data_IF_753154687783
#
_entry.id   IF_753154687783
#
_cell.length_a   1.000
_cell.length_b   1.000
_cell.length_c   1.000
_cell.angle_alpha   90.00
_cell.angle_beta   90.00
_cell.angle_gamma   90.00
#
_symmetry.space_group_name_H-M   'P 1'
#
loop_
_entity.id
_entity.type
_entity.pdbx_description
1 polymer ?
#
# COMPACT_ATOMS: atom_id res chain seq x y z
N UNK A 1 -22.09 14.39 -2.33
CA UNK A 1 -20.39 14.33 -2.36
C UNK A 1 -19.60 12.83 -1.87
N UNK A 2 -19.06 12.63 -2.54
CA UNK A 2 -18.57 10.99 -2.40
C UNK A 2 -18.24 10.83 -0.93
N UNK A 3 -18.13 9.66 -0.44
CA UNK A 3 -18.24 8.83 0.47
C UNK A 3 -16.76 7.73 0.99
N UNK A 4 -15.55 7.64 1.14
CA UNK A 4 -15.30 6.75 1.10
C UNK A 4 -14.81 6.19 2.59
N UNK A 5 -14.30 4.69 2.94
CA UNK A 5 -13.20 4.27 3.72
C UNK A 5 -12.28 4.61 3.48
N UNK A 6 -11.30 4.77 4.29
CA UNK A 6 -9.85 4.84 4.57
C UNK A 6 -9.38 3.40 5.08
N UNK A 7 -8.23 2.58 4.20
CA UNK A 7 -7.72 1.00 4.65
C UNK A 7 -6.02 1.66 4.56
N UNK A 8 -5.43 1.75 5.64
CA UNK A 8 -4.34 2.24 6.27
C UNK A 8 -3.17 0.58 5.97
N UNK A 9 -2.04 0.55 5.47
CA UNK A 9 -1.33 -0.04 5.21
C UNK A 9 -0.04 -0.88 6.46
N UNK A 10 -0.53 -1.51 6.98
CA UNK A 10 -0.15 -1.60 7.72
C UNK A 10 1.28 -2.56 7.50
N UNK A 11 1.92 -3.62 7.08
CA UNK A 11 2.37 -3.88 6.49
C UNK A 11 3.90 -2.87 5.53
N UNK A 12 3.32 -1.15 5.84
CA UNK A 12 4.02 -0.39 5.04
C UNK A 12 4.83 0.75 5.90
N UNK A 13 4.42 0.77 7.12
CA UNK A 13 4.64 1.37 8.45
C UNK A 13 5.86 1.88 8.34
N UNK A 14 7.16 0.88 8.06
CA UNK A 14 8.34 0.99 8.16
C UNK A 14 8.71 2.00 7.12
N UNK A 15 7.87 2.22 6.32
CA UNK A 15 8.23 3.15 5.04
C UNK A 15 7.50 4.84 5.33
N UNK A 16 6.13 4.46 5.75
CA UNK A 16 5.32 5.32 6.04
C UNK A 16 4.39 5.31 7.28
N UNK A 17 4.81 6.19 8.18
CA UNK A 17 3.95 6.00 9.06
C UNK A 17 2.13 6.16 8.89
N UNK A 18 1.60 5.77 10.04
CA UNK A 18 0.01 5.76 9.31
C UNK A 18 -0.44 7.19 9.91
N UNK A 19 -0.39 8.52 10.30
CA UNK A 19 -0.36 9.81 10.20
C UNK A 19 -0.07 10.20 8.62
N UNK A 20 1.11 9.92 8.14
CA UNK A 20 1.64 10.25 6.87
C UNK A 20 0.62 9.45 5.69
N UNK A 21 -0.07 8.15 6.06
CA UNK A 21 -0.82 7.25 5.43
C UNK A 21 -2.27 7.61 5.34
N UNK A 22 -2.86 8.43 6.63
CA UNK A 22 -4.14 9.12 6.59
C UNK A 22 -3.90 10.64 5.58
N UNK A 23 -3.15 11.24 5.74
CA UNK A 23 -2.76 12.36 4.87
C UNK A 23 -2.71 12.60 3.51
N UNK A 24 -2.33 11.39 3.17
CA UNK A 24 -2.24 10.68 1.26
C UNK A 24 -3.72 10.26 1.00
N UNK A 25 -4.29 9.01 2.25
CA UNK A 25 -5.51 9.14 1.83
C UNK A 25 -6.98 10.63 1.68
N UNK A 26 -6.38 11.02 2.48
CA UNK A 26 -7.32 12.31 3.34
C UNK A 26 -6.97 13.40 1.54
N UNK A 27 -6.15 13.55 0.84
CA UNK A 27 -5.80 14.30 -0.18
C UNK A 27 -6.16 13.58 -1.05
N UNK A 28 -6.27 12.14 -1.30
CA UNK A 28 -6.69 11.53 -2.54
C UNK A 28 -8.15 11.65 -2.44
N UNK A 29 -8.68 11.57 -1.61
CA UNK A 29 -10.53 11.75 -1.30
C UNK A 29 -10.67 13.15 -1.86
N UNK A 30 -9.68 13.89 -1.21
CA UNK A 30 -10.08 15.28 -1.70
C UNK A 30 -10.24 15.57 -3.31
N UNK A 31 -9.01 14.79 -4.25
CA UNK A 31 -8.71 14.66 -5.28
C UNK A 31 -10.17 14.54 -6.08
N UNK A 32 -11.04 13.39 -5.66
CA UNK A 32 -11.95 12.65 -6.09
C UNK A 32 -13.48 14.11 -5.58
N UNK A 33 -13.12 14.54 -5.30
CA UNK A 33 -14.55 15.14 -4.53
C UNK A 33 -15.25 14.81 -3.68
N UNK A 34 -14.56 13.95 -2.45
CA UNK A 34 -15.55 13.09 -1.59
C UNK A 34 -14.35 13.52 -0.23
N UNK A 35 -14.93 12.41 0.76
CA UNK A 35 -14.67 12.72 2.01
C UNK A 35 -14.28 11.46 2.99
N UNK A 36 -13.39 11.12 3.62
CA UNK A 36 -12.77 9.82 4.59
C UNK A 36 -14.07 9.86 5.20
N UNK A 37 -15.04 8.73 5.59
CA UNK A 37 -15.95 9.04 6.87
C UNK A 37 -15.31 8.10 7.60
N UNK A 38 -14.37 7.17 7.52
CA UNK A 38 -14.00 5.99 8.52
C UNK A 38 -12.57 5.74 7.96
N UNK A 39 -11.47 5.63 9.16
CA UNK A 39 -10.37 4.56 8.46
C UNK A 39 -10.00 3.84 9.50
N UNK A 40 -9.48 2.96 8.56
CA UNK A 40 -9.21 1.16 9.54
C UNK A 40 -8.17 0.97 9.01
N UNK A 41 -7.16 0.57 9.36
CA UNK A 41 -6.07 -0.31 8.83
C UNK A 41 -6.54 -2.27 8.93
N UNK A 42 -5.45 -2.95 8.42
CA UNK A 42 -5.59 -4.04 8.48
C UNK A 42 -4.80 -4.75 9.53
N UNK A 43 -5.19 -5.90 9.97
CA UNK A 43 -4.53 -6.38 11.22
C UNK A 43 -3.35 -7.37 10.45
N UNK A 44 -2.02 -7.68 11.07
CA UNK A 44 -1.10 -8.07 10.19
C UNK A 44 -1.28 -9.58 10.18
N UNK A 45 -2.56 -10.34 10.97
CA UNK A 45 -2.73 -11.38 10.78
C UNK A 45 -3.91 -11.71 8.91
N UNK A 46 -4.25 -10.62 9.13
CA UNK A 46 -5.20 -10.66 7.79
C UNK A 46 -4.61 -9.73 6.75
N UNK A 47 -3.69 -9.38 6.54
CA UNK A 47 -3.52 -8.75 5.42
C UNK A 47 -2.93 -9.60 4.62
N UNK A 48 -2.72 -10.47 4.12
CA UNK A 48 -2.87 -11.79 2.82
C UNK A 48 -4.66 -11.76 2.58
N UNK A 49 -5.46 -11.73 3.33
CA UNK A 49 -7.06 -12.31 2.97
C UNK A 49 -7.91 -10.51 2.94
N UNK A 50 -7.29 -9.64 3.50
CA UNK A 50 -8.36 -8.48 3.57
C UNK A 50 -9.55 -8.65 4.17
N UNK A 51 -9.08 -9.34 5.81
CA UNK A 51 -10.47 -9.95 6.68
C UNK A 51 -11.38 -8.56 7.16
N UNK A 52 -9.86 -7.21 7.58
CA UNK A 52 -10.44 -6.21 8.29
C UNK A 52 -11.74 -5.22 7.40
N UNK A 53 -11.35 -4.88 6.39
CA UNK A 53 -11.90 -4.05 5.36
C UNK A 53 -13.16 -4.87 4.58
N UNK A 54 -13.02 -6.21 4.03
CA UNK A 54 -14.17 -7.21 4.34
C UNK A 54 -15.36 -7.08 5.11
N UNK A 55 -14.96 -7.00 6.74
CA UNK A 55 -15.94 -7.51 7.52
C UNK A 55 -16.51 -5.83 7.84
N UNK A 56 -15.40 -4.52 7.27
CA UNK A 56 -16.20 -3.24 7.37
C UNK A 56 -17.36 -2.90 6.07
N UNK A 57 -17.30 -4.30 5.03
CA UNK A 57 -18.03 -3.79 4.01
C UNK A 57 -19.19 -4.65 4.24
N UNK A 58 -19.18 -5.71 4.57
CA UNK A 58 -20.29 -6.59 5.49
C UNK A 58 -21.42 -5.46 6.06
N UNK A 59 -20.47 -4.71 6.79
CA UNK A 59 -21.80 -4.12 7.49
C UNK A 59 -22.62 -2.91 6.91
N UNK A 60 -22.80 -3.00 5.34
CA UNK A 60 -23.62 -2.24 4.21
C UNK A 60 -24.08 -0.83 4.60
N UNK A 61 -23.16 -0.05 5.08
CA UNK A 61 -23.26 1.35 5.48
C UNK A 61 -23.37 1.86 4.64
N UNK A 62 -25.17 2.67 4.55
CA UNK A 62 -25.29 3.39 3.36
C UNK A 62 -24.66 4.64 2.97
N UNK A 63 -24.64 4.46 1.84
CA UNK A 63 -23.79 5.98 1.01
C UNK A 63 -22.33 6.02 1.21
N UNK A 64 -21.79 4.85 1.12
CA UNK A 64 -20.26 4.81 0.51
C UNK A 64 -19.95 4.03 -0.50
N UNK A 65 -19.31 5.38 -1.33
CA UNK A 65 -18.74 5.17 -2.26
C UNK A 65 -17.79 4.55 -3.11
N UNK A 66 -16.61 3.85 -2.66
CA UNK A 66 -15.21 3.13 -2.64
C UNK A 66 -14.50 3.45 -1.35
N UNK A 67 -13.73 2.61 -1.77
CA UNK A 67 -12.58 2.13 -0.98
C UNK A 67 -10.89 2.73 -1.10
N UNK A 68 -10.60 3.73 -0.23
CA UNK A 68 -8.98 4.07 -0.65
C UNK A 68 -8.06 3.44 -0.09
N UNK A 69 -7.54 2.22 -0.39
CA UNK A 69 -6.13 2.12 0.40
C UNK A 69 -4.83 2.79 0.03
N UNK A 70 -4.17 2.65 0.97
CA UNK A 70 -3.01 3.35 1.13
C UNK A 70 -1.94 3.16 -0.55
N UNK A 71 -1.31 1.82 -0.62
CA UNK A 71 -0.65 1.70 -1.30
C UNK A 71 -1.58 0.02 -2.53
N UNK A 72 -1.18 0.14 -3.93
CA UNK A 72 -1.30 -0.77 -4.19
C UNK A 72 -0.44 -2.22 -3.74
N UNK A 73 0.26 -2.50 -2.73
CA UNK A 73 1.07 -3.62 -2.12
C UNK A 73 0.49 -4.22 -1.45
N UNK A 74 -0.93 -3.23 -0.55
CA UNK A 74 -1.64 -4.13 0.22
C UNK A 74 -2.70 -5.49 -0.73
N UNK A 75 -2.29 -5.17 -1.80
CA UNK A 75 -2.83 -6.34 -2.34
C UNK A 75 -2.04 -7.49 -3.15
N UNK A 76 -0.99 -6.95 -2.48
CA UNK A 76 0.47 -8.24 -2.71
C UNK A 76 0.67 -9.09 -1.58
N UNK A 77 -0.10 -9.11 -0.42
CA UNK A 77 0.50 -9.52 0.93
C UNK A 77 0.23 -10.70 0.86
N UNK A 78 -0.65 -11.59 -0.05
CA UNK A 78 -1.05 -12.81 -0.19
C UNK A 78 0.36 -13.50 -1.28
N UNK A 79 1.17 -12.97 -1.77
CA UNK A 79 2.47 -13.41 -2.47
C UNK A 79 2.28 -13.46 -3.48
N UNK A 80 0.81 -13.14 -4.06
CA UNK A 80 0.13 -12.94 -5.25
C UNK A 80 -0.38 -11.73 -5.57
N UNK A 81 -0.85 -11.12 -6.68
CA UNK A 81 -2.20 -9.66 -6.86
C UNK A 81 -3.46 -11.25 -6.44
N UNK A 82 -4.16 -9.93 -5.02
CA UNK A 82 -5.33 -10.41 -4.96
C UNK A 82 -6.49 -9.81 -6.01
N UNK A 83 -6.67 -10.43 -7.02
CA UNK A 83 -7.63 -9.84 -8.08
C UNK A 83 -8.75 -10.59 -7.78
N UNK A 84 -9.14 -11.28 -7.12
CA UNK A 84 -10.37 -11.86 -6.51
C UNK A 84 -10.91 -10.89 -5.81
N UNK A 85 -10.25 -10.50 -4.72
CA UNK A 85 -10.42 -9.40 -3.75
C UNK A 85 -10.87 -8.02 -4.53
N UNK A 86 -9.79 -7.82 -5.47
CA UNK A 86 -10.18 -6.40 -6.04
C UNK A 86 -11.86 -6.25 -7.04
N UNK A 87 -12.10 -7.13 -7.65
CA UNK A 87 -12.70 -7.58 -8.32
C UNK A 87 -14.65 -7.48 -7.30
N UNK A 88 -14.35 -8.48 -6.02
CA UNK A 88 -15.28 -8.38 -5.12
C UNK A 88 -15.69 -7.54 -5.01
N UNK A 89 -14.91 -6.09 -4.37
CA UNK A 89 -15.26 -5.20 -3.95
C UNK A 89 -16.13 -4.00 -5.32
N UNK A 90 -15.39 -4.11 -6.93
CA UNK A 90 -16.21 -3.65 -7.62
C UNK A 90 -18.18 -4.32 -7.83
N UNK A 91 -17.37 -5.63 -7.69
CA UNK A 91 -18.77 -6.48 -7.67
C UNK A 91 -20.04 -5.98 -7.27
N UNK A 92 -19.34 -5.34 -5.62
CA UNK A 92 -20.37 -4.59 -4.68
C UNK A 92 -20.62 -3.40 -5.12
N UNK A 93 -20.20 -2.82 -5.95
CA UNK A 93 -20.45 -1.69 -6.41
C UNK A 93 -19.73 -0.57 -5.90
N UNK A 94 -18.24 -0.62 -5.25
CA UNK A 94 -17.31 0.34 -4.80
C UNK A 94 -16.41 0.48 -5.74
N UNK A 95 -15.72 2.09 -5.75
CA UNK A 95 -14.64 2.28 -6.55
C UNK A 95 -13.34 1.75 -5.36
N UNK A 96 -12.00 1.65 -6.34
CA UNK A 96 -11.26 1.07 -5.56
C UNK A 96 -9.92 2.31 -5.98
N UNK A 97 -9.47 2.86 -4.98
CA UNK A 97 -8.61 3.97 -5.10
C UNK A 97 -7.17 3.73 -4.68
N UNK A 98 -6.02 3.43 -5.13
CA UNK A 98 -4.51 3.75 -4.45
C UNK A 98 -4.05 5.13 -4.45
N UNK A 99 -3.35 5.72 -2.75
CA UNK A 99 -3.49 7.11 -2.75
C UNK A 99 -1.81 7.09 -3.23
N UNK A 100 -1.10 6.48 -2.91
CA UNK A 100 0.31 5.91 -3.14
C UNK A 100 0.45 6.75 -4.48
N UNK A 101 0.05 5.73 -4.94
CA UNK A 101 0.48 5.27 -6.40
C UNK A 101 -0.60 6.43 -7.57
N UNK A 102 -1.53 6.81 -6.87
CA UNK A 102 -2.29 8.14 -7.48
C UNK A 102 -3.21 7.37 -8.41
N UNK A 103 -3.29 5.80 -8.46
CA UNK A 103 -4.55 5.22 -9.50
C UNK A 103 -5.92 5.00 -8.19
N UNK A 104 -6.71 4.83 -9.53
CA UNK A 104 -8.69 4.78 -9.86
C UNK A 104 -9.16 3.48 -10.47
N UNK A 105 -9.28 2.63 -9.84
CA UNK A 105 -10.29 1.63 -10.43
C UNK A 105 -11.64 1.37 -9.78
N UNK A 106 -12.08 2.21 -10.52
CA UNK A 106 -13.74 2.77 -10.57
C UNK A 106 -14.69 1.96 -10.91
N UNK A 107 -14.34 0.80 -12.04
CA UNK A 107 -15.42 -0.30 -12.27
C UNK A 107 -14.32 -1.35 -13.03
N UNK A 108 -14.95 -2.62 -13.83
CA UNK A 108 -14.57 -3.74 -14.45
C UNK A 108 -13.70 -3.11 -15.54
N UNK A 109 -14.01 -2.43 -16.28
CA UNK A 109 -13.46 -1.82 -17.50
C UNK A 109 -11.82 -1.21 -17.54
N UNK A 110 -11.96 -0.29 -15.70
CA UNK A 110 -10.84 -0.01 -15.64
C UNK A 110 -9.79 -0.60 -14.80
N UNK A 111 -10.04 -2.02 -14.46
CA UNK A 111 -9.75 -2.77 -14.10
C UNK A 111 -8.79 -3.61 -14.90
N UNK A 112 -9.98 -4.27 -16.00
CA UNK A 112 -9.01 -4.83 -17.17
C UNK A 112 -7.93 -4.11 -17.60
N UNK A 113 -8.17 -2.82 -18.35
CA UNK A 113 -7.07 -1.54 -18.68
C UNK A 113 -5.66 -1.79 -17.59
N UNK A 114 -5.97 -1.63 -16.62
CA UNK A 114 -4.97 -1.92 -15.37
C UNK A 114 -4.39 -2.76 -14.86
N UNK A 115 -4.89 -4.58 -15.26
CA UNK A 115 -4.62 -5.57 -14.84
C UNK A 115 -3.27 -5.60 -15.63
N UNK A 116 -2.47 -5.25 -17.03
CA UNK A 116 -1.26 -5.98 -17.22
C UNK A 116 -0.12 -4.93 -16.42
N UNK A 117 0.03 -3.70 -15.80
CA UNK A 117 0.32 -3.09 -14.97
C UNK A 117 0.33 -3.69 -13.78
N UNK A 118 -0.88 -3.98 -12.92
CA UNK A 118 -0.95 -5.09 -11.65
C UNK A 118 -0.40 -5.99 -11.84
N UNK A 119 -0.07 -6.83 -12.85
CA UNK A 119 0.30 -8.09 -13.07
C UNK A 119 1.95 -7.85 -13.12
N UNK A 120 2.48 -6.97 -14.17
CA UNK A 120 3.67 -6.52 -13.81
C UNK A 120 4.30 -6.44 -12.69
N UNK A 121 3.91 -5.59 -11.68
CA UNK A 121 4.48 -4.99 -10.31
C UNK A 121 4.13 -5.99 -9.80
N UNK A 122 4.04 -7.50 -9.87
CA UNK A 122 3.92 -8.34 -9.43
C UNK A 122 5.31 -9.22 -8.99
N UNK A 123 5.90 -9.10 -10.52
CA UNK A 123 7.17 -9.46 -11.03
C UNK A 123 8.35 -8.71 -10.43
N UNK A 124 8.03 -7.57 -10.19
CA UNK A 124 8.90 -6.37 -9.29
C UNK A 124 9.10 -6.40 -7.93
N UNK A 125 7.95 -6.65 -7.39
CA UNK A 125 7.65 -6.61 -5.80
C UNK A 125 8.35 -8.02 -5.47
N UNK A 126 8.26 -8.87 -6.60
CA UNK A 126 8.98 -10.62 -5.95
C UNK A 126 10.63 -10.49 -6.37
N UNK A 127 10.86 -9.62 -7.16
CA UNK A 127 12.34 -9.29 -7.29
C UNK A 127 12.85 -9.05 -6.79
N UNK A 128 12.50 -7.83 -5.72
CA UNK A 128 12.74 -6.91 -5.00
C UNK A 128 13.16 -7.37 -3.57
N UNK A 129 12.21 -8.21 -2.96
CA UNK A 129 12.12 -9.14 -2.13
C UNK A 129 12.90 -10.23 -2.22
N UNK A 130 12.86 -10.50 -3.24
CA UNK A 130 14.17 -11.95 -3.60
C UNK A 130 15.40 -10.81 -3.52
N UNK A 131 16.04 -9.75 -3.87
CA UNK A 131 17.08 -9.03 -3.72
C UNK A 131 17.54 -8.84 -1.93
N UNK A 132 16.45 -8.71 -1.36
CA UNK A 132 17.02 -8.93 0.13
C UNK A 132 17.83 -10.46 0.20
N UNK A 133 17.44 -11.40 -0.38
CA UNK A 133 18.09 -12.06 -0.28
C UNK A 133 19.32 -12.44 -1.06
N UNK A 134 19.91 -11.39 -1.23
CA UNK A 134 21.22 -11.32 -2.36
C UNK A 134 22.27 -11.04 -0.85
N UNK A 135 22.26 -10.48 0.23
CA UNK A 135 23.24 -10.35 1.65
C UNK A 135 24.29 -11.58 1.73
N UNK A 136 24.07 -12.07 0.40
CA UNK A 136 24.94 -13.84 0.47
C UNK A 136 25.99 -13.67 -0.59
N UNK A 137 25.59 -13.03 -2.07
CA UNK A 137 26.19 -12.96 -3.12
C UNK A 137 26.74 -11.41 -3.41
N UNK A 138 25.88 -10.25 -3.08
CA UNK A 138 27.11 -9.13 -2.47
C UNK A 138 27.38 -9.31 -1.04
N UNK A 139 29.05 -10.17 -1.12
CA UNK A 139 29.63 -9.81 0.60
C UNK A 139 29.37 -8.57 0.86
N UNK A 140 29.47 -8.50 1.95
CA UNK A 140 29.17 -7.50 3.19
C UNK A 140 29.84 -6.21 2.41
N UNK A 141 28.36 -5.61 1.78
CA UNK A 141 29.00 -3.73 1.64
C UNK A 141 29.35 -2.99 2.61
N UNK A 142 30.27 -3.18 3.46
CA UNK A 142 30.85 -1.79 4.63
C UNK A 142 30.14 -1.14 4.37
N UNK A 143 28.93 -0.68 5.39
CA UNK A 143 28.65 0.38 5.62
C UNK A 143 29.30 0.89 6.46
N UNK A 144 30.85 1.67 5.67
CA UNK A 144 31.22 2.63 6.53
C UNK A 144 30.93 3.83 6.90
N UNK A 145 30.56 3.29 8.84
CA UNK A 145 29.73 3.72 9.57
C UNK A 145 30.76 5.31 9.38
N UNK A 146 29.86 6.85 9.11
CA UNK A 146 30.22 7.26 8.67
C UNK A 146 30.94 8.17 10.32
N UNK A 147 30.56 7.56 11.63
CA UNK A 147 31.27 8.12 12.52
C UNK A 147 32.30 7.32 12.54
N UNK A 148 32.57 6.38 12.19
CA UNK A 148 34.42 6.14 11.86
C UNK A 148 35.09 7.12 11.06
N UNK A 149 34.64 7.58 9.95
CA UNK A 149 35.91 8.76 9.34
C UNK A 149 35.53 9.95 10.09
N UNK A 150 34.86 10.26 10.66
CA UNK A 150 34.75 11.65 11.50
C UNK A 150 36.12 11.22 12.67
N UNK A 151 35.73 10.21 13.34
CA UNK A 151 37.09 9.89 14.75
C UNK A 151 38.24 10.09 14.19
N UNK A 152 38.71 9.85 12.70
CA UNK A 152 39.81 9.54 12.57
C UNK A 152 40.25 10.50 11.82
N UNK A 153 39.29 11.50 11.39
CA UNK A 153 39.95 12.81 10.71
C UNK A 153 40.24 13.72 12.11
N UNK A 154 39.69 13.69 13.36
CA UNK A 154 39.80 13.93 14.52
C UNK A 154 41.74 13.81 15.11
N UNK A 155 41.58 13.07 14.93
CA UNK A 155 42.94 12.33 15.24
C UNK A 155 44.26 12.84 14.78
N UNK A 156 43.79 13.46 13.43
CA UNK A 156 45.37 13.48 12.83
C UNK A 156 45.85 15.17 12.44
N UNK A 157 44.74 16.15 13.23
CA UNK A 157 44.36 17.77 13.77
C UNK A 157 44.67 17.57 14.66
N UNK A 158 45.49 17.21 15.71
CA UNK A 158 46.00 17.33 17.05
C UNK A 158 47.79 17.23 16.97
#
# INVERSE_FOLDING_TARGET
MKSYYSCLDAGFVKYAPQSLQHLANGEKAKKLSGKIIFYTAEDFKTLPSHGVIKAKMDEKQANIDGIIFFTLRQFFYGGRFDYKFLKYVLDEGYEVHFAREDISVENQQRLDELFPIFYATQFVIKRDEAESSWDHITGPYERIDQEQIISKELHNVA
#
